data_IF_371918875842
#
_entry.id   IF_371918875842
#
_cell.length_a   1.000
_cell.length_b   1.000
_cell.length_c   1.000
_cell.angle_alpha   90.00
_cell.angle_beta   90.00
_cell.angle_gamma   90.00
#
_symmetry.space_group_name_H-M   'P 1'
#
loop_
_entity.id
_entity.type
_entity.pdbx_description
1 polymer ?
#
# COMPACT_ATOMS: atom_id res chain seq x y z
N UNK A 1 -12.97 30.72 11.22
CA UNK A 1 -12.69 29.42 11.36
C UNK A 1 -11.23 29.33 10.61
N UNK A 2 -10.89 28.50 10.99
CA UNK A 2 -9.17 27.57 10.22
C UNK A 2 -9.88 26.70 9.29
N UNK A 3 -9.38 26.82 7.77
CA UNK A 3 -9.03 26.09 6.97
C UNK A 3 -9.37 24.81 7.33
N UNK A 4 -9.71 23.46 7.17
CA UNK A 4 -9.52 22.13 7.04
C UNK A 4 -7.94 22.00 6.96
N UNK A 5 -7.02 22.39 6.21
CA UNK A 5 -5.88 22.18 5.68
C UNK A 5 -4.81 22.59 6.80
N UNK A 6 -5.23 24.04 6.83
CA UNK A 6 -4.47 24.08 8.38
C UNK A 6 -4.35 24.11 9.59
N UNK A 7 -5.95 23.30 10.00
CA UNK A 7 -5.52 22.10 10.82
C UNK A 7 -5.23 20.82 10.92
N UNK A 8 -5.26 20.72 9.58
CA UNK A 8 -4.10 19.05 9.33
C UNK A 8 -2.70 19.61 9.67
N UNK A 9 -2.18 20.56 9.25
CA UNK A 9 -0.78 20.86 8.97
C UNK A 9 -0.80 21.38 10.59
N UNK A 10 -1.05 21.49 11.63
CA UNK A 10 -1.21 21.90 12.95
C UNK A 10 -1.14 20.60 13.61
N UNK A 11 -1.89 19.37 13.47
CA UNK A 11 -1.65 17.96 14.15
C UNK A 11 -0.63 17.56 13.56
N UNK A 12 0.12 17.39 12.39
CA UNK A 12 1.26 17.21 11.67
C UNK A 12 2.51 17.83 12.29
N UNK A 13 2.22 19.13 12.92
CA UNK A 13 3.43 19.70 13.35
C UNK A 13 4.06 18.92 14.96
N UNK A 14 2.32 18.75 15.56
CA UNK A 14 2.34 18.13 16.70
C UNK A 14 2.65 16.76 17.21
N UNK A 15 2.85 15.52 15.82
CA UNK A 15 3.48 14.74 15.86
C UNK A 15 4.13 14.29 17.39
N UNK A 16 3.93 13.39 18.40
CA UNK A 16 4.70 13.42 19.84
C UNK A 16 5.74 12.82 19.03
N UNK A 17 5.86 11.71 18.84
CA UNK A 17 6.65 10.74 18.68
C UNK A 17 7.59 10.68 17.66
N UNK A 18 8.83 10.73 17.95
CA UNK A 18 10.13 10.91 17.68
C UNK A 18 10.98 10.07 18.18
N UNK A 19 12.38 10.19 17.57
CA UNK A 19 13.65 9.08 18.15
C UNK A 19 12.63 7.14 18.59
N UNK A 20 11.70 7.10 17.63
CA UNK A 20 11.12 5.58 17.36
C UNK A 20 11.90 4.73 16.76
N UNK A 21 13.07 4.68 16.22
CA UNK A 21 14.07 3.65 15.94
C UNK A 21 15.29 5.09 15.15
N UNK A 22 16.27 3.76 15.24
CA UNK A 22 17.64 4.35 14.50
C UNK A 22 17.69 3.31 12.79
N UNK A 23 18.89 4.17 12.56
CA UNK A 23 19.77 3.87 10.70
C UNK A 23 19.92 2.76 10.68
N UNK A 24 19.61 1.71 11.62
CA UNK A 24 20.24 0.19 11.88
C UNK A 24 19.39 -1.10 10.62
N UNK A 25 19.81 -1.78 10.04
CA UNK A 25 18.82 -2.57 9.42
C UNK A 25 19.42 -4.27 10.44
N UNK A 26 18.43 -4.87 10.99
CA UNK A 26 18.63 -6.29 11.24
C UNK A 26 17.76 -6.93 10.37
N UNK A 27 18.19 -7.49 9.05
CA UNK A 27 17.88 -8.04 7.99
C UNK A 27 17.21 -9.36 9.17
N UNK A 28 15.85 -9.81 8.97
CA UNK A 28 15.45 -11.27 9.75
C UNK A 28 14.65 -12.18 8.88
N UNK A 29 14.85 -11.70 7.62
CA UNK A 29 13.49 -12.43 6.44
C UNK A 29 14.48 -12.80 5.42
N UNK A 30 13.99 -14.22 5.23
CA UNK A 30 14.81 -15.07 4.04
C UNK A 30 13.82 -14.47 2.92
N UNK A 31 14.68 -14.49 1.95
CA UNK A 31 14.17 -14.58 0.57
C UNK A 31 14.26 -15.60 -0.16
N UNK A 32 12.56 -16.09 -0.19
CA UNK A 32 12.33 -17.04 -0.96
C UNK A 32 11.90 -17.36 -2.04
N UNK A 33 11.61 -15.97 -3.00
CA UNK A 33 11.38 -16.19 -4.30
C UNK A 33 11.61 -15.08 -5.06
N UNK A 34 11.87 -14.93 -6.15
CA UNK A 34 11.68 -13.47 -6.76
C UNK A 34 11.27 -13.60 -7.79
N UNK A 35 9.73 -12.97 -8.38
CA UNK A 35 9.02 -12.76 -9.33
C UNK A 35 9.48 -11.84 -10.00
N UNK A 36 9.71 -12.25 -11.36
CA UNK A 36 9.73 -10.81 -12.60
C UNK A 36 8.74 -10.95 -13.42
N UNK A 37 8.75 -10.33 -14.95
CA UNK A 37 7.45 -9.77 -15.56
C UNK A 37 7.70 -10.93 -16.73
N UNK A 38 8.42 -11.74 -17.00
CA UNK A 38 8.31 -12.61 -17.49
C UNK A 38 7.87 -14.37 -16.49
N UNK A 39 7.50 -13.99 -15.37
CA UNK A 39 6.67 -15.32 -14.99
C UNK A 39 5.65 -14.93 -14.59
N UNK A 40 4.54 -14.04 -15.30
CA UNK A 40 3.78 -13.53 -15.10
C UNK A 40 3.07 -13.92 -16.73
N UNK A 41 2.13 -14.93 -16.82
CA UNK A 41 1.22 -14.71 -18.28
C UNK A 41 0.00 -14.00 -18.21
N UNK A 42 0.02 -13.20 -19.19
CA UNK A 42 -1.45 -12.34 -18.83
C UNK A 42 -2.32 -13.11 -20.20
N UNK A 43 -3.35 -13.52 -19.31
CA UNK A 43 -4.40 -14.37 -20.31
C UNK A 43 -5.80 -13.21 -20.55
N UNK A 44 -5.64 -12.29 -20.08
CA UNK A 44 -7.11 -11.89 -20.74
C UNK A 44 -6.39 -9.99 -21.30
N UNK A 45 -5.46 -10.16 -21.87
CA UNK A 45 -5.10 -8.81 -22.85
C UNK A 45 -3.49 -9.15 -23.38
N UNK A 46 -4.09 -8.79 -24.70
CA UNK A 46 -2.86 -9.01 -25.90
C UNK A 46 -1.52 -8.45 -25.67
N UNK A 47 -1.33 -8.15 -24.40
CA UNK A 47 0.69 -7.49 -24.38
C UNK A 47 0.56 -8.36 -23.00
N UNK A 48 2.12 -9.01 -23.08
CA UNK A 48 3.13 -9.01 -21.74
C UNK A 48 3.64 -7.59 -21.15
N UNK A 49 3.81 -8.20 -19.71
CA UNK A 49 4.27 -6.98 -18.59
C UNK A 49 5.42 -7.07 -19.17
N UNK A 50 5.70 -5.26 -19.27
CA UNK A 50 7.76 -5.04 -19.11
C UNK A 50 7.81 -4.97 -17.95
N UNK A 51 7.04 -4.39 -16.97
CA UNK A 51 7.62 -4.45 -15.58
C UNK A 51 6.19 -5.12 -14.51
N UNK A 52 6.63 -5.78 -13.71
CA UNK A 52 5.51 -6.51 -12.58
C UNK A 52 5.89 -6.18 -10.86
N UNK A 53 5.61 -5.70 -10.38
CA UNK A 53 5.69 -5.11 -9.22
C UNK A 53 4.91 -5.09 -8.09
N UNK A 54 5.69 -4.78 -6.90
CA UNK A 54 4.78 -4.41 -5.68
C UNK A 54 3.40 -5.35 -5.42
N UNK A 55 3.31 -6.18 -5.24
CA UNK A 55 2.03 -7.28 -5.40
C UNK A 55 1.08 -6.95 -3.82
N UNK A 56 0.27 -6.93 -4.24
CA UNK A 56 -0.79 -7.66 -2.73
C UNK A 56 -0.75 -9.44 -2.89
N UNK A 57 -0.79 -9.43 -1.62
CA UNK A 57 -1.68 -10.85 -1.58
C UNK A 57 -2.71 -11.66 -0.48
N UNK A 58 -3.21 -12.17 -1.25
CA UNK A 58 -4.46 -12.91 -0.15
C UNK A 58 -4.61 -14.33 0.12
N UNK A 59 -4.51 -14.40 1.44
CA UNK A 59 -4.76 -15.91 1.80
C UNK A 59 -6.17 -16.06 1.46
N UNK A 60 -6.48 -17.58 0.66
CA UNK A 60 -7.61 -17.81 0.58
C UNK A 60 -7.54 -19.45 1.91
N UNK A 61 -8.55 -19.93 1.76
CA UNK A 61 -9.58 -21.36 2.45
C UNK A 61 -8.24 -22.51 1.09
N UNK A 62 -8.22 -23.15 1.99
CA UNK A 62 -7.15 -24.45 1.61
C UNK A 62 -5.69 -24.17 1.53
N UNK A 63 -5.03 -23.20 1.76
CA UNK A 63 -3.77 -22.72 2.22
C UNK A 63 -3.39 -22.49 1.08
N UNK A 64 -3.96 -21.58 -0.12
CA UNK A 64 -4.01 -21.03 -1.28
C UNK A 64 -3.60 -19.63 -1.13
N UNK A 65 -2.85 -19.42 -1.86
CA UNK A 65 -3.00 -17.60 -1.89
C UNK A 65 -3.72 -17.32 -3.61
N UNK A 66 -4.03 -15.81 -3.23
CA UNK A 66 -4.00 -15.04 -4.90
C UNK A 66 -2.78 -13.83 -4.76
N UNK A 67 -2.08 -13.93 -5.72
CA UNK A 67 -0.93 -12.74 -6.07
C UNK A 67 -1.86 -11.70 -6.70
N UNK A 68 -1.43 -10.72 -6.61
CA UNK A 68 -1.84 -9.29 -7.33
C UNK A 68 -0.92 -8.38 -7.43
N UNK A 69 -0.11 -8.78 -8.68
CA UNK A 69 1.10 -7.42 -9.02
C UNK A 69 0.72 -6.18 -9.82
N UNK A 70 1.36 -5.48 -9.48
CA UNK A 70 1.08 -4.32 -10.37
C UNK A 70 1.68 -4.44 -11.38
N UNK A 71 1.15 -4.09 -12.45
CA UNK A 71 1.64 -4.52 -14.19
C UNK A 71 1.59 -3.68 -14.80
N UNK A 72 2.88 -3.23 -15.65
CA UNK A 72 3.10 -2.46 -16.44
C UNK A 72 3.54 -3.02 -17.77
N UNK A 73 2.74 -2.41 -18.86
CA UNK A 73 2.98 -2.92 -20.08
C UNK A 73 3.73 -2.38 -20.93
N UNK A 74 3.91 -0.55 -21.01
CA UNK A 74 4.32 0.26 -21.64
C UNK A 74 5.41 1.21 -20.71
N UNK A 75 6.87 1.36 -21.44
CA UNK A 75 7.77 2.73 -20.41
C UNK A 75 7.28 3.94 -20.92
N UNK A 76 6.33 4.31 -21.95
CA UNK A 76 6.50 5.81 -22.59
C UNK A 76 5.68 6.55 -20.93
N UNK A 77 4.51 5.93 -21.10
CA UNK A 77 3.57 6.28 -19.79
C UNK A 77 3.77 5.79 -18.57
N UNK A 78 4.39 4.59 -18.69
CA UNK A 78 4.53 4.16 -17.63
C UNK A 78 3.09 3.44 -16.75
N UNK A 79 2.32 3.72 -17.18
CA UNK A 79 0.50 3.52 -16.83
C UNK A 79 0.64 1.98 -16.10
N UNK A 80 0.02 1.99 -15.41
CA UNK A 80 -0.42 0.60 -14.33
C UNK A 80 -1.36 -0.12 -14.65
N UNK A 81 -1.51 -0.96 -14.32
CA UNK A 81 -2.64 -2.04 -13.92
C UNK A 81 -2.43 -3.30 -12.57
N UNK A 82 -3.26 -3.72 -12.04
CA UNK A 82 -3.08 -4.56 -11.08
C UNK A 82 -4.22 -6.18 -11.93
N UNK A 83 -3.36 -7.34 -11.51
CA UNK A 83 -3.52 -8.40 -12.35
C UNK A 83 -4.16 -8.94 -10.52
N UNK A 84 -4.37 -10.05 -11.05
CA UNK A 84 -4.29 -11.40 -9.90
C UNK A 84 -4.33 -12.69 -10.68
N UNK A 85 -3.29 -13.54 -9.51
CA UNK A 85 -3.00 -14.84 -10.16
C UNK A 85 -4.54 -15.80 -10.10
N UNK A 86 -3.95 -16.94 -10.72
CA UNK A 86 -5.01 -18.32 -10.18
C UNK A 86 -4.39 -18.12 -8.91
N UNK A 87 -5.10 -18.81 -7.89
CA UNK A 87 -4.50 -19.43 -6.54
C UNK A 87 -3.64 -19.87 -6.69
N UNK A 88 -2.45 -20.02 -5.74
CA UNK A 88 -1.58 -20.70 -5.86
C UNK A 88 -1.30 -21.56 -4.30
N UNK A 89 -0.65 -22.67 -4.00
CA UNK A 89 -0.60 -23.12 -2.98
C UNK A 89 0.47 -22.55 -2.35
N UNK A 90 0.06 -22.19 -0.79
CA UNK A 90 1.54 -21.05 0.30
C UNK A 90 2.60 -22.13 0.09
N UNK A 91 2.74 -23.57 -0.09
CA UNK A 91 3.69 -24.28 0.35
C UNK A 91 5.08 -24.31 -0.93
N UNK A 92 4.63 -23.65 -2.14
CA UNK A 92 5.17 -23.26 -3.36
C UNK A 92 5.90 -21.88 -3.25
N UNK A 93 5.19 -21.33 -2.52
CA UNK A 93 6.09 -19.84 -2.61
C UNK A 93 6.94 -20.04 -1.64
N UNK A 94 6.67 -20.33 -0.08
CA UNK A 94 7.52 -20.71 0.70
C UNK A 94 8.72 -21.75 0.01
N UNK A 95 8.98 -22.32 -0.31
CA UNK A 95 9.65 -23.49 -0.81
C UNK A 95 10.20 -22.62 -2.10
N UNK A 96 9.85 -21.40 -2.90
CA UNK A 96 10.52 -21.18 -3.89
C UNK A 96 10.57 -21.76 -5.26
N UNK A 97 9.04 -22.70 -5.46
CA UNK A 97 9.25 -23.70 -6.52
C UNK A 97 8.20 -22.74 -7.56
N UNK A 98 8.09 -21.33 -7.15
CA UNK A 98 6.86 -20.92 -8.19
C UNK A 98 7.82 -20.45 -9.83
N UNK A 99 7.09 -20.51 -10.83
CA UNK A 99 7.94 -20.26 -11.97
C UNK A 99 7.42 -19.93 -12.59
N UNK A 100 6.16 -20.02 -13.49
CA UNK A 100 4.99 -19.25 -13.94
C UNK A 100 3.98 -19.32 -13.35
N UNK A 101 3.05 -17.96 -13.67
CA UNK A 101 1.45 -17.85 -13.25
C UNK A 101 0.94 -17.35 -14.12
N UNK A 102 -0.28 -17.88 -14.48
CA UNK A 102 -1.31 -17.06 -15.16
C UNK A 102 -1.77 -15.68 -14.31
N UNK A 103 -1.56 -14.65 -15.01
CA UNK A 103 -2.61 -13.64 -14.38
C UNK A 103 -3.49 -13.20 -15.22
N UNK A 104 -4.59 -12.54 -14.36
CA UNK A 104 -5.41 -11.65 -14.88
C UNK A 104 -5.50 -10.59 -14.59
N UNK A 105 -5.57 -9.28 -15.85
CA UNK A 105 -5.52 -7.85 -15.42
C UNK A 105 -6.92 -7.47 -14.94
N UNK A 106 -7.05 -7.47 -13.64
CA UNK A 106 -8.52 -6.86 -13.08
C UNK A 106 -9.25 -5.18 -12.60
N UNK A 107 -7.89 -4.70 -12.47
CA UNK A 107 -8.06 -3.34 -12.55
C UNK A 107 -7.02 -2.60 -13.44
N UNK A 108 -7.68 -1.30 -14.09
CA UNK A 108 -6.92 -0.40 -14.64
C UNK A 108 -7.51 0.96 -14.81
N UNK A 109 -7.22 1.87 -15.59
CA UNK A 109 -7.44 2.92 -15.45
C UNK A 109 -8.96 3.11 -16.18
N UNK A 110 -9.90 3.64 -15.42
CA UNK A 110 -10.91 3.69 -16.03
C UNK A 110 -11.53 5.25 -15.62
N UNK A 111 -11.08 6.16 -14.91
CA UNK A 111 -11.30 7.73 -14.40
C UNK A 111 -10.37 8.35 -14.53
N UNK A 112 -10.29 10.19 -14.96
CA UNK A 112 -9.29 10.72 -15.38
C UNK A 112 -8.48 10.90 -13.83
N UNK A 113 -8.80 10.65 -12.24
CA UNK A 113 -7.89 10.42 -11.08
C UNK A 113 -6.88 9.68 -11.66
N UNK A 114 -7.16 8.48 -12.08
CA UNK A 114 -6.36 7.26 -12.50
C UNK A 114 -5.91 7.47 -13.97
N UNK A 115 -6.05 7.96 -14.74
CA UNK A 115 -5.46 7.84 -16.03
C UNK A 115 -4.05 7.46 -16.14
N UNK A 116 -3.11 8.52 -15.19
CA UNK A 116 -1.70 7.80 -14.99
C UNK A 116 -1.34 5.99 -14.25
N UNK A 117 -2.33 5.35 -14.00
CA UNK A 117 -2.33 3.98 -13.52
C UNK A 117 -2.85 4.05 -11.92
N UNK A 118 -3.23 3.03 -12.07
CA UNK A 118 -3.80 2.12 -10.38
C UNK A 118 -2.77 1.44 -9.49
N UNK A 119 -1.97 1.99 -8.83
CA UNK A 119 -0.66 1.30 -8.34
C UNK A 119 -0.82 0.78 -6.48
N UNK A 120 -0.04 -0.43 -6.42
CA UNK A 120 0.22 -0.80 -5.29
C UNK A 120 -0.56 -0.78 -4.69
N UNK A 121 -1.34 -2.26 -4.63
CA UNK A 121 -2.07 -2.46 -4.18
C UNK A 121 -2.67 -3.41 -3.22
N UNK A 122 -3.14 -2.98 -2.11
CA UNK A 122 -3.36 -3.93 -0.46
C UNK A 122 -4.86 -4.08 -0.80
N UNK A 123 -4.83 -5.34 0.03
CA UNK A 123 -6.37 -6.55 -0.40
C UNK A 123 -6.79 -6.52 1.36
N UNK A 124 -8.16 -6.60 1.59
CA UNK A 124 -8.91 -7.43 2.62
C UNK A 124 -10.06 -7.88 1.69
N UNK A 125 -10.41 -8.87 2.95
CA UNK A 125 -11.19 -9.80 2.16
C UNK A 125 -12.43 -9.35 3.41
N UNK A 126 -13.85 -9.08 3.12
CA UNK A 126 -15.10 -9.03 4.44
C UNK A 126 -15.77 -10.07 3.39
N UNK A 127 -16.59 -10.94 3.86
CA UNK A 127 -17.05 -11.75 3.40
C UNK A 127 -16.49 -12.34 2.08
N UNK A 128 -17.02 -12.61 0.91
CA UNK A 128 -17.13 -12.61 -0.23
C UNK A 128 -16.47 -11.60 -1.51
N UNK A 129 -16.72 -10.34 -0.52
CA UNK A 129 -15.67 -9.63 -1.41
C UNK A 129 -14.41 -9.04 -0.96
N UNK A 130 -13.74 -8.72 -1.83
CA UNK A 130 -12.54 -7.92 -1.61
C UNK A 130 -12.55 -6.55 -2.06
N UNK A 131 -11.96 -5.84 -0.85
CA UNK A 131 -11.79 -4.63 -1.06
C UNK A 131 -10.25 -3.97 -1.21
N UNK A 132 -10.28 -3.45 -2.37
CA UNK A 132 -8.48 -3.48 -2.26
C UNK A 132 -8.34 -1.71 -2.55
N UNK A 133 -7.78 -1.24 -1.66
CA UNK A 133 -6.72 0.25 -1.33
C UNK A 133 -5.98 0.05 -2.24
N UNK A 134 -5.95 0.95 -2.85
CA UNK A 134 -4.44 1.01 -4.08
C UNK A 134 -4.41 2.89 -4.54
N UNK A 135 -3.38 2.90 -4.97
CA UNK A 135 -2.87 4.38 -5.44
C UNK A 135 -3.33 4.62 -6.86
N UNK A 136 -4.47 5.75 -6.94
CA UNK A 136 -4.91 6.57 -7.93
C UNK A 136 -4.08 7.69 -8.27
N UNK A 137 -3.38 7.25 -9.83
CA UNK A 137 -2.56 8.41 -10.11
C UNK A 137 -3.20 8.89 -11.58
N UNK A 138 -3.25 10.31 -11.20
CA UNK A 138 -4.08 10.91 -12.11
C UNK A 138 -4.22 12.47 -11.86
N UNK A 139 -5.39 12.78 -12.89
CA UNK A 139 -6.18 14.56 -12.43
C UNK A 139 -7.16 14.25 -11.87
N UNK A 140 -7.29 15.11 -10.88
CA UNK A 140 -8.77 15.54 -10.36
C UNK A 140 -8.88 17.05 -10.04
N UNK A 141 -10.19 17.16 -10.35
CA UNK A 141 -10.78 18.34 -10.81
C UNK A 141 -11.07 18.86 -9.23
N UNK A 142 -10.40 20.53 -9.26
CA UNK A 142 -10.11 21.48 -7.84
C UNK A 142 -10.56 22.61 -8.66
N UNK A 143 -11.91 22.90 -8.14
CA UNK A 143 -12.62 23.93 -8.78
C UNK A 143 -12.73 24.41 -10.55
N UNK A 144 -12.21 25.14 -11.32
CA UNK A 144 -11.86 25.01 -12.31
C UNK A 144 -10.74 24.27 -13.17
N UNK A 145 -9.42 24.51 -12.32
CA UNK A 145 -8.71 23.68 -12.92
C UNK A 145 -8.82 22.18 -12.63
N UNK A 146 -7.37 21.20 -13.46
CA UNK A 146 -7.52 19.77 -12.97
C UNK A 146 -5.60 19.92 -12.33
N UNK A 147 -5.76 19.38 -11.44
CA UNK A 147 -4.55 19.21 -10.98
C UNK A 147 -4.03 17.71 -10.96
N UNK A 148 -2.54 17.26 -10.90
CA UNK A 148 -1.78 15.81 -10.92
C UNK A 148 -2.10 15.65 -9.33
N UNK A 149 -2.86 14.35 -8.98
CA UNK A 149 -2.42 14.40 -7.38
C UNK A 149 -2.28 12.66 -8.05
N UNK A 150 -2.11 12.05 -6.65
CA UNK A 150 -1.96 10.51 -6.20
C UNK A 150 -2.72 10.41 -5.18
N UNK A 151 -3.83 9.50 -5.53
CA UNK A 151 -5.08 9.49 -4.26
C UNK A 151 -5.63 7.97 -3.92
N UNK A 152 -5.83 8.30 -2.63
CA UNK A 152 -6.01 7.07 -2.13
C UNK A 152 -7.54 6.34 -2.48
N UNK A 153 -7.36 5.30 -2.78
CA UNK A 153 -8.93 4.58 -4.05
C UNK A 153 -8.55 3.49 -2.91
N UNK A 154 -10.43 3.66 -3.22
CA UNK A 154 -10.60 2.22 -3.25
C UNK A 154 -11.54 1.37 -4.23
N UNK A 155 -11.28 -0.02 -4.67
CA UNK A 155 -12.27 -0.98 -5.43
C UNK A 155 -12.96 -2.25 -4.74
N UNK A 156 -13.63 -2.10 -5.20
CA UNK A 156 -14.78 -3.36 -4.67
C UNK A 156 -14.98 -4.34 -5.46
N UNK A 157 -14.48 -5.66 -5.49
CA UNK A 157 -14.35 -6.33 -6.51
C UNK A 157 -15.39 -7.88 -6.07
N UNK A 158 -16.43 -8.52 -6.42
CA UNK A 158 -16.92 -9.55 -6.10
C UNK A 158 -16.10 -11.03 -6.49
N UNK A 159 -16.92 -11.91 -5.83
CA UNK A 159 -15.88 -13.67 -6.12
C UNK A 159 -15.66 -13.99 -7.57
N UNK A 160 -15.98 -13.24 -8.84
CA UNK A 160 -15.19 -13.28 -9.66
C UNK A 160 -14.27 -12.57 -10.63
N UNK A 161 -13.70 -11.59 -9.52
CA UNK A 161 -12.87 -10.37 -9.55
C UNK A 161 -13.54 -8.89 -10.39
N UNK A 162 -14.25 -8.88 -10.84
CA UNK A 162 -15.35 -8.08 -10.94
C UNK A 162 -15.52 -6.65 -10.43
N UNK A 163 -14.46 -5.59 -11.03
CA UNK A 163 -15.30 -4.50 -9.94
C UNK A 163 -16.72 -4.15 -10.29
N UNK A 164 -17.44 -3.97 -9.05
CA UNK A 164 -18.39 -3.16 -8.87
C UNK A 164 -18.50 -1.97 -8.44
N UNK A 165 -17.30 -1.16 -7.98
CA UNK A 165 -17.61 -0.03 -7.12
C UNK A 165 -16.13 0.12 -7.52
N UNK A 166 -16.05 1.89 -7.64
CA UNK A 166 -14.32 2.31 -7.73
C UNK A 166 -14.48 3.64 -7.20
N UNK A 167 -13.63 4.41 -6.42
CA UNK A 167 -13.56 5.75 -5.90
C UNK A 167 -12.75 6.09 -5.00
N UNK A 168 -12.27 7.69 -4.83
CA UNK A 168 -11.23 7.87 -3.82
C UNK A 168 -12.11 8.35 -2.92
N UNK A 169 -10.92 8.36 -1.68
CA UNK A 169 -10.93 9.09 -0.12
C UNK A 169 -10.71 10.71 -0.38
N UNK A 170 -11.51 11.17 -0.19
CA UNK A 170 -11.38 12.98 0.53
C UNK A 170 -11.40 12.90 2.16
N UNK A 171 -10.53 13.49 2.36
CA UNK A 171 -10.87 13.92 4.23
C UNK A 171 -12.02 15.01 4.44
N UNK A 172 -12.66 14.93 5.15
CA UNK A 172 -13.91 15.77 5.16
C UNK A 172 -13.50 16.43 6.88
N UNK A 173 -13.74 17.24 7.29
CA UNK A 173 -14.05 17.76 8.61
C UNK A 173 -14.99 19.22 8.57
N UNK A 174 -16.35 19.22 9.12
CA UNK A 174 -17.57 19.68 9.57
C UNK A 174 -18.05 19.93 8.07
N UNK A 175 -18.12 19.52 7.13
CA UNK A 175 -18.58 19.79 5.90
C UNK A 175 -17.65 20.75 4.72
N UNK A 176 -16.57 20.92 5.37
CA UNK A 176 -15.05 21.08 4.27
C UNK A 176 -14.17 19.72 3.70
N UNK A 177 -13.92 19.48 2.57
CA UNK A 177 -13.31 18.76 1.66
C UNK A 177 -11.83 19.00 1.80
N UNK A 178 -11.14 18.13 1.76
CA UNK A 178 -9.78 18.03 1.20
C UNK A 178 -8.94 17.12 0.79
N UNK A 179 -8.92 17.65 -0.10
CA UNK A 179 -7.65 16.12 -1.49
C UNK A 179 -6.60 16.29 -1.35
N UNK A 180 -5.41 15.53 -0.45
CA UNK A 180 -4.30 16.12 -0.48
C UNK A 180 -3.12 15.94 -1.78
N UNK A 181 -2.16 16.35 -1.78
CA UNK A 181 -1.37 16.28 -3.04
C UNK A 181 -1.07 14.94 -3.60
N UNK A 182 -0.93 14.27 -2.47
CA UNK A 182 -0.54 12.46 -2.46
C UNK A 182 -1.31 11.69 -1.11
N UNK A 183 -2.26 11.03 -1.65
CA UNK A 183 -2.55 10.33 -0.25
C UNK A 183 -2.08 8.74 -1.07
N UNK A 184 -1.02 8.02 0.01
CA UNK A 184 -0.72 6.69 -0.24
C UNK A 184 -0.76 5.53 0.56
N UNK A 185 -0.33 4.24 0.87
CA UNK A 185 0.27 3.80 1.67
C UNK A 185 -0.63 3.40 2.93
N UNK A 186 -1.90 2.92 2.75
CA UNK A 186 -2.63 2.82 3.36
C UNK A 186 -3.04 1.02 3.97
N UNK A 187 -3.65 1.06 5.04
CA UNK A 187 -3.79 -0.39 5.89
C UNK A 187 -5.27 -0.11 6.16
N UNK A 188 -6.39 -1.14 6.21
CA UNK A 188 -7.31 -1.06 6.84
C UNK A 188 -7.22 -2.15 8.01
N UNK A 189 -8.12 -1.33 9.38
CA UNK A 189 -7.43 -2.01 10.69
C UNK A 189 -8.67 -2.96 10.78
N UNK A 190 -9.91 -2.40 11.89
CA UNK A 190 -11.06 -2.76 11.71
C UNK A 190 -12.36 -2.38 10.64
N UNK A 191 -12.48 -3.40 10.22
CA UNK A 191 -13.55 -3.23 9.07
C UNK A 191 -15.20 -3.54 9.69
N UNK A 192 -16.15 -2.24 9.73
CA UNK A 192 -17.51 -2.05 9.99
C UNK A 192 -18.34 -2.69 8.85
N UNK A 193 -19.90 -2.33 8.98
CA UNK A 193 -20.76 -2.16 8.23
C UNK A 193 -20.22 -0.95 6.37
N UNK A 194 -20.00 0.38 6.92
CA UNK A 194 -19.86 1.19 6.75
C UNK A 194 -17.99 2.54 6.74
N UNK A 195 -18.09 2.15 8.42
CA UNK A 195 -17.00 2.57 8.88
C UNK A 195 -15.89 1.57 8.70
N UNK A 196 -14.22 2.21 8.85
CA UNK A 196 -13.04 1.38 9.32
C UNK A 196 -12.19 2.52 9.96
N UNK A 197 -11.74 1.58 10.55
CA UNK A 197 -10.06 2.36 10.76
C UNK A 197 -8.88 2.33 10.14
N UNK A 198 -8.31 3.23 10.40
CA UNK A 198 -7.32 3.04 8.69
C UNK A 198 -6.37 3.35 8.90
N UNK A 199 -5.00 2.86 8.84
CA UNK A 199 -4.01 3.88 8.35
C UNK A 199 -3.59 4.17 7.07
N UNK A 200 -3.33 5.40 7.02
CA UNK A 200 -3.21 6.60 5.95
C UNK A 200 -1.94 7.55 6.23
N UNK A 201 -1.74 7.70 4.94
CA UNK A 201 -0.21 8.68 4.15
C UNK A 201 -0.48 9.99 3.67
N UNK A 202 -2.08 10.70 4.02
CA UNK A 202 -1.54 12.42 3.18
C UNK A 202 -0.94 12.75 3.43
N UNK A 203 -0.20 13.45 2.36
CA UNK A 203 0.75 14.80 2.71
C UNK A 203 -0.03 15.82 2.80
N UNK A 204 0.69 15.95 4.01
CA UNK A 204 -0.28 17.51 4.23
C UNK A 204 0.78 18.63 5.05
N UNK A 205 0.73 19.74 4.26
CA UNK A 205 1.30 21.00 4.76
C UNK A 205 3.20 20.50 4.19
N UNK A 206 3.32 19.54 2.76
CA UNK A 206 4.60 18.78 2.39
C UNK A 206 5.06 17.77 3.16
N UNK A 207 4.37 17.52 4.55
CA UNK A 207 5.08 16.45 5.47
C UNK A 207 4.31 15.18 4.62
N UNK A 208 5.28 14.08 4.50
CA UNK A 208 4.79 12.79 4.26
C UNK A 208 5.31 11.57 5.31
N UNK A 209 4.24 11.97 6.34
CA UNK A 209 4.08 10.93 7.33
C UNK A 209 2.85 10.31 7.70
N UNK A 210 3.38 9.00 8.24
CA UNK A 210 1.83 7.89 8.86
C UNK A 210 1.23 8.85 9.32
N UNK A 211 -0.37 8.35 9.35
CA UNK A 211 -1.58 8.40 10.04
C UNK A 211 -2.43 7.37 10.37
N UNK A 212 -3.51 7.69 11.34
CA UNK A 212 -4.64 7.17 11.47
C UNK A 212 -5.54 7.90 11.26
N UNK A 213 -7.00 6.91 11.17
CA UNK A 213 -7.80 7.91 11.20
C UNK A 213 -9.45 6.64 11.02
N UNK A 214 -10.72 7.26 11.13
CA UNK A 214 -12.30 6.72 10.84
C UNK A 214 -12.14 7.03 9.68
N UNK A 215 -12.49 5.96 8.90
CA UNK A 215 -13.24 6.25 7.27
C UNK A 215 -14.71 5.77 6.97
N UNK A 216 -15.54 6.24 6.00
CA UNK A 216 -16.58 6.02 5.46
C UNK A 216 -16.47 5.49 4.45
N UNK A 217 -16.73 3.72 4.24
CA UNK A 217 -16.44 3.67 2.89
C UNK A 217 -17.53 3.26 2.04
N UNK A 218 -18.60 3.92 2.31
CA UNK A 218 -19.81 4.37 1.32
C UNK A 218 -19.54 6.10 0.91
N UNK A 219 -19.10 6.32 1.54
CA UNK A 219 -18.90 8.06 1.24
C UNK A 219 -18.07 7.94 0.66
N UNK A 220 -16.99 7.40 1.04
CA UNK A 220 -15.38 7.46 0.44
C UNK A 220 -14.89 8.87 1.11
N UNK A 221 -14.59 8.59 2.57
CA UNK A 221 -14.24 10.04 3.35
C UNK A 221 -13.35 9.62 4.59
N UNK A 222 -12.43 10.13 4.64
CA UNK A 222 -11.34 10.32 5.63
C UNK A 222 -11.87 11.33 6.87
N UNK A 223 -12.62 10.45 8.07
CA UNK A 223 -12.76 11.70 8.91
C UNK A 223 -11.88 12.53 9.53
N UNK A 224 -11.83 13.72 9.31
CA UNK A 224 -10.71 15.00 9.74
C UNK A 224 -10.82 15.10 11.17
N UNK A 225 -11.23 14.24 11.81
CA UNK A 225 -11.71 15.31 13.12
C UNK A 225 -11.04 13.68 13.65
N UNK A 226 -10.52 12.57 13.12
CA UNK A 226 -10.20 12.03 13.67
C UNK A 226 -8.65 11.56 13.59
N UNK A 227 -8.53 12.11 11.90
CA UNK A 227 -6.71 12.05 11.43
C UNK A 227 -5.92 12.30 12.38
N UNK A 228 -5.17 11.40 12.86
CA UNK A 228 -4.04 11.66 13.90
C UNK A 228 -2.69 11.32 13.15
N UNK A 229 -1.50 12.07 13.63
CA UNK A 229 -0.53 11.38 13.04
C UNK A 229 0.50 10.38 13.94
N UNK A 230 0.84 9.48 13.52
CA UNK A 230 1.41 8.44 14.27
C UNK A 230 2.32 7.93 14.47
N UNK A 231 3.45 8.46 13.34
CA UNK A 231 4.83 8.53 12.98
C UNK A 231 5.33 8.98 11.77
N UNK A 232 6.26 9.71 13.05
CA UNK A 232 6.90 11.01 12.04
C UNK A 232 8.27 10.40 11.43
N UNK A 233 9.23 11.01 10.36
CA UNK A 233 10.50 10.80 9.52
C UNK A 233 11.44 11.03 10.91
N UNK A 234 12.26 10.53 10.97
CA UNK A 234 13.72 10.77 11.61
C UNK A 234 14.11 11.64 10.69
N UNK A 235 15.24 12.27 11.91
CA UNK A 235 15.88 13.52 10.80
C UNK A 235 17.13 12.90 9.49
N UNK A 236 17.41 11.62 9.17
CA UNK A 236 17.91 10.59 8.26
C UNK A 236 16.98 10.36 7.35
N UNK A 237 15.58 10.56 7.37
CA UNK A 237 14.02 10.30 6.81
C UNK A 237 13.97 11.16 6.15
N UNK A 238 13.45 11.14 4.33
CA UNK A 238 13.21 12.29 3.39
C UNK A 238 11.59 11.62 3.74
N UNK A 239 11.14 10.52 3.84
CA UNK A 239 9.34 10.60 4.13
C UNK A 239 9.60 8.69 5.12
N UNK A 240 8.21 8.77 5.40
CA UNK A 240 7.74 7.44 5.80
C UNK A 240 6.44 7.21 5.58
N UNK A 241 5.91 6.04 5.44
CA UNK A 241 4.77 5.37 4.95
C UNK A 241 4.48 3.43 5.30
N UNK A 242 2.99 3.85 5.34
CA UNK A 242 2.47 2.20 5.49
C UNK A 242 2.52 1.26 4.44
N UNK A 243 3.57 0.07 4.61
CA UNK A 243 3.93 -0.63 3.34
C UNK A 243 2.87 -2.04 3.48
N UNK A 244 2.34 -2.20 3.82
CA UNK A 244 1.99 -3.45 4.15
C UNK A 244 0.02 -3.56 4.18
N UNK A 245 -0.75 -4.58 4.00
CA UNK A 245 -1.79 -4.71 4.61
C UNK A 245 -1.51 -5.01 6.13
N UNK A 246 -2.32 -4.57 6.96
CA UNK A 246 -2.44 -4.99 8.69
C UNK A 246 -2.72 -6.68 8.54
N UNK A 247 -2.51 -7.01 9.26
CA UNK A 247 -2.59 -8.50 10.16
C UNK A 247 -2.73 -8.83 11.49
N UNK A 248 -4.21 -9.14 11.79
CA UNK A 248 -4.61 -9.20 13.46
C UNK A 248 -3.70 -10.46 14.17
N UNK A 249 -3.22 -9.65 15.38
CA UNK A 249 -2.21 -10.67 16.19
C UNK A 249 -3.06 -11.24 17.30
N UNK A 250 -4.27 -9.95 17.45
CA UNK A 250 -4.81 -10.47 18.71
C UNK A 250 -6.02 -9.60 18.74
N UNK A 251 -7.11 -9.91 20.08
CA UNK A 251 -8.43 -9.27 19.94
C UNK A 251 -8.12 -7.41 19.47
N UNK A 252 -6.89 -6.75 19.94
CA UNK A 252 -7.04 -5.03 19.92
C UNK A 252 -5.80 -5.14 19.45
N UNK A 253 -4.71 -5.65 18.44
CA UNK A 253 -3.67 -5.69 17.84
C UNK A 253 -3.44 -6.18 16.46
N UNK A 254 -2.59 -4.94 15.44
CA UNK A 254 -2.55 -5.24 14.49
C UNK A 254 -0.84 -5.30 14.08
N UNK A 255 -0.38 -6.27 13.33
CA UNK A 255 0.98 -6.16 12.95
C UNK A 255 0.85 -5.41 11.43
N UNK A 256 1.49 -4.72 11.14
CA UNK A 256 1.37 -3.81 10.04
C UNK A 256 3.21 -3.40 9.04
N UNK A 257 3.60 -3.63 8.06
CA UNK A 257 4.68 -3.04 7.77
C UNK A 257 5.00 -1.82 7.46
N UNK A 258 5.67 -0.87 7.57
CA UNK A 258 6.22 0.28 7.63
C UNK A 258 7.47 0.21 6.73
N UNK A 259 8.05 1.96 5.87
CA UNK A 259 8.60 1.47 4.91
C UNK A 259 9.79 3.51 5.22
N UNK A 260 11.17 3.51 5.50
CA UNK A 260 11.23 4.73 5.40
C UNK A 260 12.16 4.98 3.80
N UNK A 261 12.22 5.82 4.03
CA UNK A 261 13.19 6.41 2.72
C UNK A 261 14.20 7.31 3.06
N UNK A 262 15.32 7.05 2.85
CA UNK A 262 16.59 7.35 3.50
C UNK A 262 17.16 8.55 2.87
N UNK A 263 17.51 9.99 2.99
CA UNK A 263 18.40 10.94 2.56
C UNK A 263 19.20 11.20 1.66
N UNK A 264 19.96 10.47 2.36
CA UNK A 264 21.48 10.50 1.24
C UNK A 264 21.44 9.48 0.56
N UNK A 265 20.84 8.12 0.41
CA UNK A 265 21.04 7.17 -0.32
C UNK A 265 19.50 7.10 -1.52
N UNK A 266 18.65 7.42 -1.01
CA UNK A 266 17.06 7.44 -1.43
C UNK A 266 16.74 6.72 -1.54
N UNK A 267 17.38 5.75 -0.58
CA UNK A 267 16.92 3.78 -0.44
C UNK A 267 15.47 3.60 0.14
N UNK A 268 14.88 2.84 -0.39
CA UNK A 268 13.82 2.17 0.67
C UNK A 268 14.21 1.17 1.61
N UNK A 269 13.84 0.92 2.81
CA UNK A 269 14.09 -0.04 3.62
C UNK A 269 12.44 -0.05 4.29
N UNK A 270 12.17 -1.45 4.81
CA UNK A 270 11.16 -1.94 5.84
C UNK A 270 11.32 -2.19 7.11
N UNK A 271 10.43 -1.73 8.06
CA UNK A 271 9.67 -2.53 9.19
C UNK A 271 9.04 -3.01 9.32
N UNK A 272 8.43 -3.39 10.74
CA UNK A 272 7.19 -3.95 11.19
C UNK A 272 6.84 -2.94 12.39
N UNK A 273 5.85 -2.65 12.60
CA UNK A 273 5.27 -1.91 13.18
C UNK A 273 3.85 -2.90 14.17
N UNK A 274 3.54 -2.65 15.64
CA UNK A 274 1.90 -3.00 16.16
C UNK A 274 1.50 -1.75 16.23
N UNK A 275 0.26 -1.80 15.81
CA UNK A 275 -0.74 -1.19 16.24
C UNK A 275 -1.89 -1.28 16.99
N UNK A 276 -2.78 -0.81 17.38
CA UNK A 276 -4.14 -1.02 18.55
C UNK A 276 -5.00 -1.05 17.20
N UNK A 277 -6.28 -1.47 17.29
CA UNK A 277 -7.15 -1.14 16.54
C UNK A 277 -7.74 -0.32 16.34
N UNK A 278 -7.59 0.97 16.70
CA UNK A 278 -8.05 2.73 16.28
C UNK A 278 -6.52 3.00 15.38
N UNK A 279 -5.49 2.45 15.36
CA UNK A 279 -4.15 2.54 14.66
C UNK A 279 -3.21 3.62 15.55
N UNK A 280 -3.58 3.49 16.58
CA UNK A 280 -2.26 4.25 17.61
C UNK A 280 -0.56 3.16 17.71
N UNK A 281 0.00 3.36 17.39
CA UNK A 281 1.32 3.01 17.85
C UNK A 281 1.80 2.10 18.52
N UNK A 282 1.69 0.74 18.95
CA UNK A 282 1.99 0.20 20.08
C UNK A 282 3.47 -0.10 20.49
N UNK A 283 4.49 -0.97 19.28
CA UNK A 283 5.79 -1.08 18.75
C UNK A 283 5.97 -0.52 17.60
N UNK A 284 7.55 -0.28 17.24
CA UNK A 284 7.85 -0.33 15.80
C UNK A 284 9.07 -0.93 16.54
N UNK A 285 9.98 -1.55 14.67
CA UNK A 285 11.20 -2.19 14.97
C UNK A 285 11.89 -1.10 14.54
N UNK A 286 13.59 -1.45 14.39
CA UNK A 286 14.51 -0.36 12.92
C UNK A 286 14.08 -1.70 11.91
N UNK A 287 15.17 -0.83 11.08
CA UNK A 287 14.65 -1.80 9.55
C UNK A 287 15.14 -3.23 9.57
N UNK A 288 14.16 -4.10 9.48
CA UNK A 288 14.09 -5.24 9.10
C UNK A 288 14.31 -5.87 7.41
N UNK A 289 14.54 -4.90 6.85
CA UNK A 289 14.53 -5.34 5.17
C UNK A 289 14.89 -4.10 4.18
N UNK A 290 16.08 -4.80 3.78
CA UNK A 290 16.80 -3.41 2.58
C UNK A 290 17.39 -4.57 1.65
N UNK A 291 17.45 -3.67 0.67
CA UNK A 291 18.15 -4.52 -0.61
C UNK A 291 19.10 -4.47 -0.80
N UNK A 292 20.04 -6.00 -0.55
CA UNK A 292 21.42 -6.18 -0.39
C UNK A 292 21.56 -7.39 -1.81
N UNK A 293 20.92 -7.35 -2.49
CA UNK A 293 21.80 -8.27 -4.20
C UNK A 293 21.20 -7.24 -5.52
N UNK A 294 22.15 -7.74 -6.39
CA UNK A 294 21.80 -7.30 -7.61
C UNK A 294 20.48 -7.37 -8.27
N UNK A 295 19.92 -8.20 -8.23
CA UNK A 295 17.84 -8.14 -8.27
C UNK A 295 17.13 -7.40 -7.31
N UNK A 296 17.69 -7.01 -6.34
CA UNK A 296 17.23 -6.40 -5.40
C UNK A 296 17.40 -4.85 -5.96
N UNK A 297 18.50 -4.55 -5.93
CA UNK A 297 19.13 -3.40 -5.90
C UNK A 297 19.22 -2.21 -7.42
N UNK A 298 19.19 -3.21 -8.47
CA UNK A 298 18.63 -2.65 -10.01
C UNK A 298 17.64 -2.80 -10.61
N UNK A 299 16.80 -1.55 -10.70
CA UNK A 299 15.73 -1.52 -11.52
C UNK A 299 15.33 0.26 -12.46
N UNK A 300 13.95 0.20 -12.28
CA UNK A 300 13.52 1.75 -12.47
C UNK A 300 13.90 2.56 -11.56
N UNK A 301 13.89 1.89 -9.98
CA UNK A 301 13.59 2.89 -8.71
C UNK A 301 15.24 1.99 -7.89
N UNK A 302 16.63 2.10 -8.01
CA UNK A 302 17.51 1.15 -7.27
C UNK A 302 17.54 1.75 -6.06
N UNK A 303 17.92 0.45 -5.40
CA UNK A 303 17.95 0.70 -4.15
C UNK A 303 16.65 0.26 -3.04
N UNK A 304 15.76 0.00 -3.96
CA UNK A 304 14.47 -0.09 -3.62
C UNK A 304 13.69 -1.75 -3.30
N UNK A 305 13.02 -1.66 -1.69
CA UNK A 305 12.32 -3.15 -1.59
C UNK A 305 11.11 -2.34 -0.85
N UNK A 306 9.58 -2.27 -1.95
CA UNK A 306 9.09 -1.81 -1.32
C UNK A 306 7.59 -2.86 -0.94
N UNK A 307 6.76 -2.68 0.36
CA UNK A 307 6.22 -3.75 0.53
C UNK A 307 4.92 -3.22 0.45
N UNK A 308 3.56 -4.58 -0.16
CA UNK A 308 2.65 -4.19 -0.23
C UNK A 308 1.47 -5.25 0.06
N UNK A 309 2.42 -6.79 0.31
CA UNK A 309 1.44 -8.13 1.10
C UNK A 309 2.30 -8.20 2.43
N UNK A 310 1.48 -8.46 3.48
CA UNK A 310 1.26 -9.26 4.89
C UNK A 310 0.47 -10.39 5.00
N UNK A 311 0.98 -11.72 4.97
CA UNK A 311 0.14 -12.96 5.92
C UNK A 311 0.80 -13.82 7.14
N UNK A 312 -0.20 -13.94 7.56
CA UNK A 312 0.57 -15.16 8.82
C UNK A 312 -0.14 -16.44 8.71
N UNK A 313 0.80 -17.27 8.01
CA UNK A 313 0.51 -18.72 8.08
C UNK A 313 1.23 -19.79 8.69
N UNK A 314 0.66 -20.36 9.90
CA UNK A 314 1.47 -20.98 10.74
C UNK A 314 2.34 -20.03 11.40
N UNK A 315 3.59 -20.86 11.13
CA UNK A 315 5.10 -19.96 12.15
C UNK A 315 5.62 -18.78 11.41
N UNK A 316 5.06 -19.19 10.20
CA UNK A 316 5.76 -17.75 9.23
C UNK A 316 4.95 -16.98 9.11
N UNK A 317 5.77 -15.35 9.25
CA UNK A 317 5.61 -14.37 8.55
C UNK A 317 5.51 -14.47 7.05
N UNK A 318 5.02 -13.92 6.16
CA UNK A 318 5.13 -14.00 4.68
C UNK A 318 4.78 -12.46 4.16
N UNK A 319 5.95 -11.62 4.22
CA UNK A 319 6.10 -10.67 3.32
C UNK A 319 6.77 -10.47 2.08
N UNK A 320 5.47 -9.54 0.75
CA UNK A 320 5.56 -9.84 -0.31
C UNK A 320 5.55 -7.95 -0.66
N UNK A 321 6.65 -7.87 -1.43
CA UNK A 321 6.60 -6.51 -2.08
C UNK A 321 7.61 -6.76 -3.19
N UNK A 322 7.99 -5.25 -4.09
CA UNK A 322 8.12 -5.25 -4.44
C UNK A 322 9.58 -4.58 -4.97
N UNK A 323 10.42 -5.08 -5.93
CA UNK A 323 12.34 -4.71 -5.55
C UNK A 323 12.63 -4.37 -7.14
N UNK A 324 12.99 -2.80 -6.50
CA UNK A 324 13.50 -1.48 -7.90
C UNK A 324 12.42 -1.51 -8.53
N UNK A 325 11.32 -1.16 -8.38
CA UNK A 325 9.73 -1.09 -9.39
C UNK A 325 9.90 -1.64 -11.11
N UNK A 326 10.26 -3.38 -10.53
CA UNK A 326 10.68 -4.55 -11.90
C UNK A 326 10.25 -5.32 -11.61
N UNK A 327 10.80 -6.14 -10.55
CA UNK A 327 10.21 -7.22 -9.64
C UNK A 327 9.45 -7.32 -8.78
#
# INVERSE_FOLDING_TARGET
MLKLEEKLKRRAARCALKNLRRKDVDDVFERSLYLFPQNFRVVNYPREPVASFNPAIVFCENEEVHILPRLIFEYYTYVSSIGITKKVPIQKLIEGKIRNLDVQVVLHPTFLWEILGCEDPRTQMVGEQMLMLYTGKGLVQEGKRKERKDVLALANLDTSFNVKRKGFFKITWDGEEFTPPSNKDAAFLKIGKDRASMLVRPEIGGKRICWRCEASLSNLTLDGKTLEPVMANEPWEEKVGWSTNAVKLSSNEYLVGWHGVLKEEESYKNGLAIVDEEGALLAVSDYLLSPKNLPEMYGDKPLTIFGCGLIIYKEYLIWVGGISDYG
#
